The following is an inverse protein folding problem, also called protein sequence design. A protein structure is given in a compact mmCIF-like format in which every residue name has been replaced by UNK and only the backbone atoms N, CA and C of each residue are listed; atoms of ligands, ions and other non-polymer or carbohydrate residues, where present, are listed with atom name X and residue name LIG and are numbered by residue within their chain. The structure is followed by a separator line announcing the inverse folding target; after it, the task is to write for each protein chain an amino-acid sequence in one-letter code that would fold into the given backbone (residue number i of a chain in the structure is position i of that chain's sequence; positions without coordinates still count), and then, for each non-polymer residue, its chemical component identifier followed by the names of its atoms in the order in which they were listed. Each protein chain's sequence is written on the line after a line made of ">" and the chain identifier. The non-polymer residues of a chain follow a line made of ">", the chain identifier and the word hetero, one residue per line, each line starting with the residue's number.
data_IF_841753232958
#
_entry.id   IF_841753232958
#
_cell.length_a   1.000
_cell.length_b   1.000
_cell.length_c   1.000
_cell.angle_alpha   90.00
_cell.angle_beta   90.00
_cell.angle_gamma   90.00
#
_symmetry.space_group_name_H-M   'P 1'
#
loop_
_entity.id
_entity.type
_entity.pdbx_description
1 polymer ?
#
# COMPACT_ATOMS: atom_id res chain seq x y z
N UNK A 1 -11.77 -4.34 5.05
CA UNK A 1 -10.45 -4.88 4.76
C UNK A 1 -9.86 -3.92 4.13
N UNK A 2 -8.81 -3.29 4.74
CA UNK A 2 -7.58 -2.32 4.04
C UNK A 2 -6.91 -2.78 3.11
N UNK A 3 -6.45 -2.42 1.94
CA UNK A 3 -5.35 -2.94 1.47
C UNK A 3 -4.84 -2.07 0.59
N UNK A 4 -3.32 -2.44 -0.06
CA UNK A 4 -2.75 -1.38 -1.15
C UNK A 4 -2.79 -2.46 -1.87
N UNK A 5 -2.95 -1.78 -3.85
CA UNK A 5 -2.50 -2.59 -4.65
C UNK A 5 -1.29 -1.87 -5.51
N UNK A 6 -1.08 -3.25 -5.92
CA UNK A 6 0.71 -2.64 -7.19
C UNK A 6 -0.55 -2.13 -8.35
N UNK A 7 0.10 -1.44 -8.73
CA UNK A 7 -0.63 -0.67 -10.33
C UNK A 7 -0.80 -1.96 -11.32
N UNK A 8 0.30 -2.73 -11.23
CA UNK A 8 0.53 -4.63 -12.46
C UNK A 8 -0.78 -4.99 -12.24
N UNK A 9 -1.06 -5.39 -10.77
CA UNK A 9 -2.62 -5.65 -10.21
C UNK A 9 -4.07 -5.52 -10.65
N UNK A 10 -3.78 -3.85 -10.54
CA UNK A 10 -4.86 -2.76 -10.65
C UNK A 10 -5.42 -3.01 -12.48
N UNK A 11 -4.17 -2.82 -12.94
CA UNK A 11 -4.31 -3.26 -14.93
C UNK A 11 -5.12 -4.29 -14.81
N UNK A 12 -4.82 -5.41 -14.81
CA UNK A 12 -5.25 -6.63 -14.83
C UNK A 12 -6.42 -7.01 -14.22
N UNK A 13 -6.83 -6.15 -12.97
CA UNK A 13 -8.19 -6.40 -12.82
C UNK A 13 -9.30 -5.13 -13.34
N UNK A 14 -8.86 -4.43 -14.06
CA UNK A 14 -9.80 -3.47 -14.74
C UNK A 14 -10.74 -4.11 -15.87
N UNK A 15 -10.13 -5.00 -16.62
CA UNK A 15 -11.03 -5.35 -17.79
C UNK A 15 -12.19 -6.36 -17.49
N UNK A 16 -13.27 -5.99 -17.67
CA UNK A 16 -14.28 -7.13 -17.37
C UNK A 16 -14.03 -8.25 -17.46
N UNK A 17 -14.01 -8.72 -18.81
CA UNK A 17 -13.26 -10.07 -19.00
C UNK A 17 -12.72 -10.28 -18.11
N UNK A 18 -11.14 -10.19 -17.29
CA UNK A 18 -10.46 -10.22 -16.55
C UNK A 18 -10.93 -11.63 -15.55
N UNK A 19 -9.81 -12.63 -15.30
CA UNK A 19 -10.30 -13.72 -14.17
C UNK A 19 -10.14 -12.82 -12.73
N UNK A 20 -9.62 -11.78 -12.75
CA UNK A 20 -9.22 -10.63 -11.53
C UNK A 20 -9.95 -9.81 -11.80
N UNK A 21 -11.05 -9.49 -12.24
CA UNK A 21 -12.23 -8.30 -12.25
C UNK A 21 -12.95 -8.08 -10.82
N UNK A 22 -13.17 -9.64 -10.42
CA UNK A 22 -13.50 -9.30 -9.07
C UNK A 22 -12.97 -8.46 -8.03
N UNK A 23 -11.56 -8.32 -8.07
CA UNK A 23 -10.85 -7.83 -7.17
C UNK A 23 -11.25 -6.23 -7.01
N UNK A 24 -10.89 -5.63 -8.61
CA UNK A 24 -11.78 -4.23 -9.00
C UNK A 24 -13.75 -3.98 -8.53
N UNK A 25 -14.10 -5.02 -8.82
CA UNK A 25 -15.97 -5.16 -8.12
C UNK A 25 -16.12 -5.16 -6.88
N UNK A 26 -15.26 -5.55 -5.93
CA UNK A 26 -15.14 -5.11 -4.73
C UNK A 26 -14.65 -3.91 -4.31
N UNK A 27 -13.56 -3.43 -4.88
CA UNK A 27 -13.13 -1.94 -4.57
C UNK A 27 -14.38 -1.46 -4.73
N UNK A 28 -14.83 -1.10 -5.95
CA UNK A 28 -16.19 -0.27 -6.49
C UNK A 28 -17.27 -0.41 -6.02
N UNK A 29 -17.47 -1.37 -5.05
CA UNK A 29 -18.48 -1.47 -4.13
C UNK A 29 -18.71 -1.25 -2.43
N UNK A 30 -17.19 -1.53 -2.02
CA UNK A 30 -16.72 -1.07 -0.94
C UNK A 30 -16.67 -2.09 0.23
N UNK A 31 -16.54 -3.62 -0.43
CA UNK A 31 -16.02 -4.63 -0.09
C UNK A 31 -14.74 -4.99 0.25
N UNK A 32 -13.89 -4.03 -0.10
CA UNK A 32 -12.53 -4.00 0.66
C UNK A 32 -12.45 -2.40 0.06
N UNK A 33 -11.83 -1.65 1.64
CA UNK A 33 -11.02 -0.20 1.47
C UNK A 33 -9.99 -0.21 0.71
N UNK A 34 -9.43 0.42 0.21
CA UNK A 34 -8.42 0.67 -1.03
C UNK A 34 -7.54 2.03 -0.18
N UNK A 35 -6.23 1.47 0.04
CA UNK A 35 -5.11 2.74 0.53
C UNK A 35 -4.69 3.38 -0.90
N UNK A 36 -4.07 4.26 -0.51
CA UNK A 36 -3.50 5.06 -2.04
C UNK A 36 -2.78 6.35 -1.31
N UNK A 37 -1.38 6.44 -1.55
CA UNK A 37 -0.48 7.45 -1.17
C UNK A 37 -0.83 8.69 -2.58
N UNK A 38 -0.55 9.89 -1.96
CA UNK A 38 0.46 10.92 -3.68
C UNK A 38 1.20 10.22 -4.72
N UNK A 39 1.99 9.18 -4.23
CA UNK A 39 3.36 8.38 -5.04
C UNK A 39 2.47 7.70 -5.98
N UNK A 40 1.86 6.92 -5.22
CA UNK A 40 0.99 5.76 -5.70
C UNK A 40 -0.12 6.29 -6.98
N UNK A 41 -1.10 6.84 -6.25
CA UNK A 41 -1.65 7.30 -7.18
C UNK A 41 -1.07 8.61 -8.67
N UNK A 42 -0.26 8.89 -8.66
CA UNK A 42 0.78 9.70 -9.42
C UNK A 42 1.47 8.40 -10.56
N UNK A 43 1.91 7.59 -10.18
CA UNK A 43 2.19 6.07 -10.61
C UNK A 43 1.15 5.32 -11.10
N UNK A 44 0.05 5.20 -10.52
CA UNK A 44 -1.16 5.31 -11.05
C UNK A 44 -1.65 5.80 -12.48
N UNK A 45 -1.90 7.32 -12.59
CA UNK A 45 -1.80 7.97 -13.28
C UNK A 45 -0.91 8.02 -14.77
N UNK A 46 0.27 7.81 -14.85
CA UNK A 46 1.15 7.69 -15.62
C UNK A 46 1.04 6.08 -16.49
N UNK A 47 1.33 5.14 -15.41
CA UNK A 47 1.40 3.68 -16.14
C UNK A 47 -0.32 3.22 -16.54
N UNK A 48 -0.88 3.88 -16.11
CA UNK A 48 -2.94 3.96 -17.07
C UNK A 48 -2.17 5.04 -18.46
N UNK A 49 -1.67 6.13 -18.16
CA UNK A 49 -1.29 6.61 -19.52
C UNK A 49 -0.66 6.09 -20.47
N UNK A 50 0.27 5.27 -19.98
CA UNK A 50 1.08 5.05 -21.24
C UNK A 50 0.45 3.55 -21.99
N UNK A 51 -0.92 3.16 -21.57
CA UNK A 51 -1.54 2.32 -21.88
C UNK A 51 -3.27 2.79 -22.58
N UNK A 52 -3.03 4.39 -22.52
CA UNK A 52 -4.57 5.20 -22.91
C UNK A 52 -4.31 6.52 -23.33
N UNK A 53 -5.29 7.07 -22.69
CA UNK A 53 -5.08 8.34 -23.16
C UNK A 53 -4.74 9.34 -21.82
N UNK A 54 -4.17 10.21 -21.65
CA UNK A 54 -3.82 11.08 -20.23
C UNK A 54 -5.56 11.57 -19.23
N UNK A 55 -5.91 11.97 -20.30
CA UNK A 55 -7.74 11.97 -19.71
C UNK A 55 -8.32 11.31 -19.47
N UNK A 56 -8.19 9.53 -19.81
CA UNK A 56 -8.25 8.86 -19.47
C UNK A 56 -8.33 7.91 -17.47
N UNK A 57 -6.30 8.38 -18.06
CA UNK A 57 -5.57 7.95 -16.49
C UNK A 57 -6.28 8.87 -15.49
N UNK A 58 -6.28 10.33 -15.67
CA UNK A 58 -6.92 11.00 -15.33
C UNK A 58 -8.31 10.60 -14.22
N UNK A 59 -9.21 10.33 -15.40
CA UNK A 59 -10.27 10.36 -15.01
C UNK A 59 -10.50 8.88 -13.81
N UNK A 60 -9.53 7.65 -14.64
CA UNK A 60 -9.49 6.36 -13.58
C UNK A 60 -8.84 6.89 -11.98
N UNK A 61 -8.17 8.26 -11.61
CA UNK A 61 -7.43 7.87 -10.79
C UNK A 61 -8.66 8.77 -9.90
N UNK A 62 -9.60 9.81 -10.42
CA UNK A 62 -10.70 10.86 -10.00
C UNK A 62 -11.41 9.61 -9.72
N UNK A 63 -11.79 8.87 -10.02
CA UNK A 63 -12.76 7.39 -10.05
C UNK A 63 -12.39 7.20 -8.96
N UNK A 64 -10.92 6.08 -8.97
CA UNK A 64 -10.58 5.51 -7.51
C UNK A 64 -10.57 6.00 -6.42
N UNK A 65 -10.23 8.20 -5.83
CA UNK A 65 -10.84 8.80 -5.20
C UNK A 65 -11.85 8.83 -4.78
N UNK A 66 -13.30 8.70 -5.60
CA UNK A 66 -14.41 8.76 -5.42
C UNK A 66 -15.21 7.66 -4.41
N UNK A 67 -14.16 6.32 -4.36
CA UNK A 67 -15.31 5.34 -4.48
C UNK A 67 -15.52 5.46 -3.04
N UNK A 68 -16.30 3.99 -2.77
CA UNK A 68 -17.01 4.29 -1.34
C UNK A 68 -15.92 4.26 -0.21
N UNK A 69 -14.80 3.30 -0.45
CA UNK A 69 -14.30 3.10 0.50
C UNK A 69 -12.60 3.50 0.13
N UNK A 70 -12.19 4.32 -0.88
CA UNK A 70 -11.01 4.47 -0.35
C UNK A 70 -10.36 5.11 0.65
N UNK A 71 -9.08 5.17 1.02
CA UNK A 71 -8.87 6.19 1.94
C UNK A 71 -7.27 6.52 1.48
N UNK A 72 -7.17 7.80 1.37
CA UNK A 72 -5.53 8.38 1.13
C UNK A 72 -4.84 9.09 2.35
N UNK A 73 -4.02 8.18 2.35
CA UNK A 73 -2.93 7.80 3.45
C UNK A 73 -2.08 8.89 2.95
N UNK A 74 -1.75 9.63 3.87
CA UNK A 74 -0.49 10.61 3.58
C UNK A 74 0.84 9.69 4.67
N UNK A 75 2.01 9.87 4.19
CA UNK A 75 3.31 9.13 4.59
C UNK A 75 4.39 9.88 4.81
N UNK A 76 4.85 9.69 5.73
CA UNK A 76 5.93 10.61 6.23
C UNK A 76 6.99 10.03 6.67
N UNK A 77 7.74 9.22 6.32
CA UNK A 77 8.79 8.11 6.59
C UNK A 77 9.08 6.98 5.30
N UNK A 78 9.74 6.37 5.01
CA UNK A 78 10.56 5.42 4.29
C UNK A 78 10.79 4.61 4.94
N UNK A 79 9.99 3.04 4.69
CA UNK A 79 10.83 1.59 5.97
C UNK A 79 11.98 1.51 4.78
N UNK A 80 12.38 1.72 3.77
CA UNK A 80 13.10 0.98 2.50
C UNK A 80 12.76 -1.01 2.61
N UNK A 81 12.28 -1.31 2.54
CA UNK A 81 11.33 -2.70 2.71
C UNK A 81 12.07 -3.35 1.44
N UNK A 82 11.69 -2.59 0.21
CA UNK A 82 11.85 -3.42 -1.03
C UNK A 82 13.46 -2.73 -1.43
N UNK A 83 14.36 -3.29 -1.08
CA UNK A 83 16.08 -3.02 -1.28
C UNK A 83 16.04 -3.45 -2.60
N UNK A 84 15.26 -4.19 -3.89
CA UNK A 84 15.72 -4.13 -4.57
C UNK A 84 15.17 -2.87 -5.82
N UNK A 85 13.99 -2.92 -5.52
CA UNK A 85 13.55 -1.92 -6.46
C UNK A 85 12.59 -0.51 -5.21
N UNK A 86 13.93 0.51 -4.86
CA UNK A 86 13.26 1.64 -3.64
C UNK A 86 11.99 2.22 -4.24
N UNK A 87 12.02 2.34 -6.02
CA UNK A 87 10.40 2.62 -5.85
C UNK A 87 9.31 2.41 -5.50
N UNK A 88 9.24 1.09 -5.69
CA UNK A 88 8.32 -0.06 -4.92
C UNK A 88 8.13 0.25 -3.68
N UNK A 89 9.10 1.00 -2.68
CA UNK A 89 8.64 1.06 -1.29
C UNK A 89 7.30 2.07 -1.00
N UNK A 90 7.17 2.90 -1.66
CA UNK A 90 5.76 3.78 -2.00
C UNK A 90 4.84 2.82 -1.29
N UNK A 91 4.70 1.85 -1.88
CA UNK A 91 3.54 0.80 -1.14
C UNK A 91 3.69 -0.07 0.22
N UNK A 92 4.91 -0.34 -0.02
CA UNK A 92 4.79 -0.92 1.54
C UNK A 92 5.00 -0.09 2.49
N UNK A 93 5.23 1.39 2.74
CA UNK A 93 4.78 2.68 3.46
C UNK A 93 3.71 3.10 3.79
N UNK A 94 3.19 3.24 2.29
CA UNK A 94 1.82 3.25 2.13
C UNK A 94 1.08 2.32 2.98
N UNK A 95 1.03 0.56 2.94
CA UNK A 95 0.63 -0.36 4.22
C UNK A 95 0.58 -0.40 4.97
N UNK A 96 1.87 0.68 5.66
CA UNK A 96 2.34 0.39 7.05
C UNK A 96 1.64 1.71 7.48
N UNK A 97 1.75 2.89 6.91
CA UNK A 97 0.89 4.03 7.44
C UNK A 97 -0.81 3.57 7.47
N UNK A 98 -1.39 3.18 6.72
CA UNK A 98 -2.78 2.93 6.36
C UNK A 98 -2.95 1.51 7.20
N UNK A 99 -2.41 0.75 8.24
CA UNK A 99 -2.28 -0.22 8.85
C UNK A 99 -3.32 -1.33 7.78
N UNK A 100 -2.73 -1.69 6.58
CA UNK A 100 -2.98 -2.45 5.66
C UNK A 100 -2.84 -3.67 6.36
N UNK A 101 -4.04 -4.36 5.67
CA UNK A 101 -4.01 -5.78 6.02
C UNK A 101 -3.30 -6.85 5.18
N UNK A 102 -2.91 -5.95 3.53
CA UNK A 102 -2.55 -6.70 2.84
C UNK A 102 -2.30 -5.40 1.79
N UNK A 103 -1.09 -5.98 1.32
CA UNK A 103 -0.04 -5.62 -0.09
C UNK A 103 -0.50 -6.99 -1.34
N UNK A 104 -0.64 -6.24 -2.08
CA UNK A 104 -1.23 -7.29 -3.30
C UNK A 104 -0.28 -6.66 -4.29
N UNK A 105 0.48 -7.61 -4.63
CA UNK A 105 1.32 -7.87 -6.04
C UNK A 105 1.93 -8.89 -6.59
N UNK A 106 1.90 -9.33 -7.70
CA UNK A 106 2.41 -10.29 -8.39
C UNK A 106 4.27 -10.57 -8.62
N UNK A 107 4.85 -8.66 -8.51
CA UNK A 107 5.87 -8.95 -8.51
C UNK A 107 6.76 -9.41 -7.81
N UNK A 108 7.90 -10.30 -8.45
CA UNK A 108 9.00 -10.67 -7.44
C UNK A 108 9.64 -10.02 -6.54
N UNK A 109 10.22 -8.70 -6.66
CA UNK A 109 10.74 -7.60 -5.53
C UNK A 109 9.80 -7.53 -4.45
N UNK A 110 8.92 -6.89 -4.58
CA UNK A 110 7.81 -7.49 -2.96
C UNK A 110 8.44 -8.64 -2.65
N UNK A 111 8.55 -9.62 -2.79
CA UNK A 111 8.31 -10.91 -2.01
C UNK A 111 9.39 -10.89 -1.07
N UNK A 112 9.89 -10.21 -0.70
CA UNK A 112 11.01 -9.43 0.62
C UNK A 112 10.06 -9.22 1.49
N UNK A 113 8.91 -8.44 1.53
CA UNK A 113 7.76 -8.41 2.64
C UNK A 113 7.37 -9.66 3.21
N UNK A 114 7.66 -10.66 2.68
CA UNK A 114 6.91 -12.34 2.80
C UNK A 114 7.83 -12.49 4.15
N UNK A 115 8.99 -11.91 4.42
CA UNK A 115 10.03 -12.05 5.49
C UNK A 115 10.00 -11.02 6.04
N UNK A 116 9.11 -9.85 6.46
CA UNK A 116 9.57 -8.67 6.89
C UNK A 116 8.26 -9.04 8.10
N UNK A 117 8.99 -8.76 9.39
CA UNK A 117 8.27 -9.03 10.71
C UNK A 117 7.70 -7.61 11.52
N UNK A 118 8.26 -6.69 10.69
CA UNK A 118 8.12 -5.31 11.05
C UNK A 118 6.42 -4.99 10.39
N UNK A 119 5.58 -4.07 11.16
CA UNK A 119 5.66 -3.41 12.33
C UNK A 119 6.16 -3.70 13.69
N UNK A 120 7.10 -3.96 13.93
CA UNK A 120 7.38 -4.42 15.52
C UNK A 120 8.80 -3.62 16.07
N UNK A 121 8.19 -3.07 17.11
CA UNK A 121 9.52 -1.96 18.24
C UNK A 121 9.56 -2.87 18.56
N UNK A 122 11.10 -2.79 19.68
CA UNK A 122 12.32 -2.84 20.28
C UNK A 122 11.58 -3.97 21.74
N UNK A 123 12.89 -4.74 22.28
CA UNK A 123 12.57 -5.23 23.37
C UNK A 123 13.93 -5.04 24.49
N UNK A 124 13.59 -4.65 25.64
CA UNK A 124 14.37 -4.48 26.63
C UNK A 124 14.70 -5.72 27.34
N UNK A 125 16.01 -5.85 27.85
CA UNK A 125 16.17 -6.85 29.38
C UNK A 125 15.83 -6.47 30.87
N UNK A 126 15.69 -7.46 31.95
CA UNK A 126 15.37 -6.73 33.11
C UNK A 126 16.10 -6.19 33.60
N UNK A 127 17.78 -5.85 33.29
CA UNK A 127 18.04 -4.47 34.11
C UNK A 127 17.90 -3.43 32.93
N UNK A 128 18.21 -3.49 31.97
CA UNK A 128 17.49 -2.45 31.09
C UNK A 128 16.16 -1.67 31.28
N UNK A 129 14.98 -2.50 31.76
CA UNK A 129 13.92 -2.04 32.04
C UNK A 129 13.81 -1.59 33.49
N UNK A 130 14.82 -2.70 34.27
CA UNK A 130 14.58 -1.89 35.43
C UNK A 130 15.36 -0.83 36.01
N UNK A 131 16.47 -0.52 35.40
CA UNK A 131 17.23 0.49 35.30
C UNK A 131 15.93 1.69 34.86
N UNK A 132 14.72 1.28 33.02
CA UNK A 132 14.34 2.24 33.12
C UNK A 132 13.61 2.56 34.12
N UNK A 133 12.69 1.56 34.92
CA UNK A 133 11.77 2.00 35.61
C UNK A 133 12.01 2.79 36.97
N UNK A 134 13.19 2.59 37.50
CA UNK A 134 14.01 3.05 38.82
C UNK A 134 14.45 4.31 38.44
N UNK A 135 15.40 4.74 37.25
CA UNK A 135 15.07 6.10 36.67
C UNK A 135 13.76 6.57 36.20
N UNK A 136 12.91 6.50 35.94
CA UNK A 136 11.84 7.08 35.50
C UNK A 136 10.85 7.60 36.51
N UNK A 137 10.77 6.96 37.71
CA UNK A 137 10.09 6.52 38.85
C UNK A 137 10.00 7.45 39.90
N UNK A 138 11.40 7.82 40.33
CA UNK A 138 11.80 8.76 41.10
C UNK A 138 12.07 9.91 41.23
#
# INVERSE_FOLDING_TARGET
>A
MRIVIDINVLLISLPIKSPYRYIFDCIKSGKISLLVSNEILSEYEEKIGEKTLPEIAQNVVRLLLNLPDTEKTEIYYRWNLIVKDPDDDKYADCAVAGNAAYLVSDDRDFRVLKHVEFPKIELLTSDEFLFLLKKTLD
#
